data_IF_847817018473
#
_entry.id   IF_847817018473
#
_cell.length_a   1.000
_cell.length_b   1.000
_cell.length_c   1.000
_cell.angle_alpha   90.00
_cell.angle_beta   90.00
_cell.angle_gamma   90.00
#
_symmetry.space_group_name_H-M   'P 1'
#
loop_
_entity.id
_entity.type
_entity.pdbx_description
1 polymer ?
#
# COMPACT_ATOMS: atom_id res chain seq x y z
N UNK A 1 38.77 -18.05 46.83
CA UNK A 1 37.79 -18.88 45.95
C UNK A 1 36.44 -18.34 46.15
N UNK A 2 35.91 -17.19 45.44
CA UNK A 2 34.57 -17.10 45.47
C UNK A 2 34.54 -16.82 43.49
N UNK A 3 33.45 -18.13 43.19
CA UNK A 3 32.71 -18.19 42.53
C UNK A 3 31.93 -17.43 42.04
N UNK A 4 32.39 -15.95 41.03
CA UNK A 4 31.07 -15.20 40.69
C UNK A 4 30.03 -16.16 39.89
N UNK A 5 28.59 -16.43 40.28
CA UNK A 5 28.09 -16.83 39.71
C UNK A 5 27.76 -15.75 38.51
N UNK A 6 28.13 -16.01 37.27
CA UNK A 6 27.41 -15.48 35.91
C UNK A 6 25.77 -14.97 35.76
N UNK A 7 25.34 -13.96 36.26
CA UNK A 7 23.67 -13.56 35.87
C UNK A 7 23.02 -14.31 34.93
N UNK A 8 21.86 -15.21 34.58
CA UNK A 8 21.54 -15.12 33.67
C UNK A 8 20.75 -13.99 33.08
N UNK A 9 21.21 -13.61 32.09
CA UNK A 9 20.68 -12.03 31.36
C UNK A 9 19.81 -12.77 30.50
N UNK A 10 18.52 -12.89 31.24
CA UNK A 10 17.26 -13.13 30.52
C UNK A 10 16.50 -11.95 29.72
N UNK A 11 16.94 -12.06 28.68
CA UNK A 11 16.76 -10.88 27.16
C UNK A 11 15.28 -10.53 27.47
N UNK A 12 14.47 -11.61 27.28
CA UNK A 12 12.76 -11.12 27.14
C UNK A 12 12.33 -11.28 28.73
N UNK A 13 11.39 -10.36 29.26
CA UNK A 13 11.04 -10.36 30.46
C UNK A 13 9.58 -11.39 30.34
N UNK A 14 9.32 -11.69 31.31
CA UNK A 14 7.94 -12.62 31.72
C UNK A 14 6.83 -12.54 31.02
N UNK A 15 6.29 -11.45 30.79
CA UNK A 15 5.40 -10.76 29.98
C UNK A 15 5.63 -10.79 28.67
N UNK A 16 6.70 -10.44 27.89
CA UNK A 16 6.81 -10.44 26.33
C UNK A 16 6.97 -12.03 26.30
N UNK A 17 7.64 -12.82 27.37
CA UNK A 17 7.52 -14.39 27.10
C UNK A 17 6.18 -15.26 26.77
N UNK A 18 5.41 -14.64 27.74
CA UNK A 18 4.18 -14.98 27.80
C UNK A 18 3.31 -15.05 25.97
N UNK A 19 3.39 -13.53 26.02
CA UNK A 19 2.81 -12.85 24.76
C UNK A 19 3.25 -13.80 23.95
N UNK A 20 4.65 -13.39 23.67
CA UNK A 20 5.58 -14.00 22.04
C UNK A 20 4.84 -15.83 22.26
N UNK A 21 4.83 -16.62 22.84
CA UNK A 21 4.08 -17.86 23.44
C UNK A 21 2.93 -18.26 22.51
N UNK A 22 2.35 -17.52 23.42
CA UNK A 22 0.58 -17.09 22.98
C UNK A 22 0.20 -16.97 20.95
N UNK A 23 1.29 -15.81 20.89
CA UNK A 23 1.38 -15.26 19.65
C UNK A 23 2.13 -16.73 18.53
N UNK A 24 3.41 -17.55 18.90
CA UNK A 24 3.67 -18.55 18.06
C UNK A 24 2.63 -19.97 17.95
N UNK A 25 2.06 -19.49 18.85
CA UNK A 25 1.15 -21.04 18.60
C UNK A 25 0.25 -20.74 17.20
N UNK A 26 0.38 -19.24 16.94
CA UNK A 26 -0.53 -19.46 15.61
C UNK A 26 0.39 -19.12 14.20
N UNK A 27 1.43 -20.12 14.49
CA UNK A 27 2.24 -20.30 13.35
C UNK A 27 1.68 -21.54 12.77
N UNK A 28 1.67 -21.89 11.14
CA UNK A 28 0.88 -22.96 10.39
C UNK A 28 2.32 -23.75 9.76
N UNK A 29 3.40 -22.58 9.55
CA UNK A 29 4.65 -23.16 8.74
C UNK A 29 6.18 -23.06 9.93
N UNK A 30 7.02 -24.04 9.69
CA UNK A 30 8.45 -23.73 10.51
C UNK A 30 8.42 -22.62 10.02
N UNK A 31 9.54 -21.93 11.34
CA UNK A 31 10.28 -20.74 11.12
C UNK A 31 11.66 -21.21 11.69
N UNK A 32 12.87 -20.52 10.70
CA UNK A 32 14.53 -20.64 10.96
C UNK A 32 14.70 -19.21 11.50
N UNK A 33 15.64 -19.32 12.56
CA UNK A 33 16.29 -18.01 12.92
C UNK A 33 17.79 -18.12 12.45
N UNK A 34 18.24 -17.62 11.67
CA UNK A 34 19.79 -17.90 10.99
C UNK A 34 20.66 -17.05 11.44
N UNK A 35 21.30 -16.67 12.31
CA UNK A 35 21.95 -15.91 13.01
C UNK A 35 23.27 -15.68 12.45
N UNK A 36 24.18 -14.51 12.32
CA UNK A 36 25.55 -14.21 11.76
C UNK A 36 25.97 -13.20 13.19
N UNK A 37 26.56 -13.84 13.96
CA UNK A 37 27.46 -13.11 14.92
C UNK A 37 28.75 -13.05 15.43
N UNK A 38 30.02 -11.90 15.91
CA UNK A 38 31.16 -12.19 16.32
C UNK A 38 31.22 -12.38 17.66
N UNK A 39 32.24 -12.19 18.37
CA UNK A 39 32.37 -12.49 19.67
C UNK A 39 32.35 -11.15 20.79
N UNK A 40 31.15 -9.67 20.36
CA UNK A 40 30.67 -9.67 21.43
C UNK A 40 29.86 -9.43 21.79
N UNK A 41 29.74 -8.53 23.20
CA UNK A 41 28.88 -8.80 24.13
C UNK A 41 27.37 -8.75 23.32
N UNK A 42 27.35 -7.53 22.53
CA UNK A 42 26.22 -7.82 21.73
C UNK A 42 25.92 -8.95 20.65
N UNK A 43 26.58 -9.60 19.95
CA UNK A 43 26.47 -10.69 19.55
C UNK A 43 26.02 -11.67 20.49
N UNK A 44 26.36 -12.36 21.77
CA UNK A 44 25.88 -12.84 23.12
C UNK A 44 24.51 -12.44 23.47
N UNK A 45 24.01 -11.84 23.65
CA UNK A 45 22.42 -10.98 23.88
C UNK A 45 21.93 -11.46 23.04
N UNK A 46 22.17 -11.01 21.56
CA UNK A 46 21.37 -11.79 20.39
C UNK A 46 21.25 -13.35 20.10
N UNK A 47 22.50 -14.21 20.83
CA UNK A 47 22.42 -15.82 20.74
C UNK A 47 21.11 -16.10 22.01
N UNK A 48 21.22 -15.28 22.91
CA UNK A 48 20.80 -15.81 23.73
C UNK A 48 18.99 -15.12 23.92
N UNK A 49 18.77 -14.16 23.62
CA UNK A 49 17.79 -14.06 22.63
C UNK A 49 17.00 -14.75 21.68
N UNK A 50 17.77 -15.40 20.78
CA UNK A 50 17.31 -16.12 19.77
C UNK A 50 16.59 -17.66 20.17
N UNK A 51 18.06 -17.85 21.47
CA UNK A 51 17.76 -19.64 22.22
C UNK A 51 16.41 -19.40 22.53
N UNK A 52 16.36 -18.07 23.68
CA UNK A 52 14.90 -18.21 24.47
C UNK A 52 13.91 -17.91 23.50
N UNK A 53 13.62 -17.36 21.77
CA UNK A 53 12.69 -17.82 21.56
C UNK A 53 12.34 -19.41 20.74
N UNK A 54 13.40 -20.16 20.29
CA UNK A 54 13.29 -20.87 19.89
C UNK A 54 12.99 -22.14 20.77
N UNK A 55 12.85 -22.17 22.26
CA UNK A 55 12.45 -22.95 23.58
C UNK A 55 11.29 -22.87 23.44
N UNK A 56 10.13 -21.11 22.75
CA UNK A 56 9.32 -20.65 22.98
C UNK A 56 8.11 -21.86 22.00
N UNK A 57 9.01 -22.81 21.26
CA UNK A 57 7.90 -23.11 20.01
C UNK A 57 8.24 -24.20 19.30
N UNK A 58 8.08 -25.29 18.91
CA UNK A 58 8.63 -26.72 18.07
C UNK A 58 8.35 -26.46 16.58
N UNK A 59 7.95 -25.02 16.21
CA UNK A 59 7.79 -24.39 14.89
C UNK A 59 9.00 -23.44 14.49
N UNK A 60 9.84 -22.93 15.41
CA UNK A 60 11.08 -22.00 15.81
C UNK A 60 12.05 -22.83 15.89
N UNK A 61 13.22 -22.89 15.43
CA UNK A 61 14.55 -23.06 15.21
C UNK A 61 15.50 -21.92 14.95
N UNK A 62 17.13 -22.87 15.35
CA UNK A 62 17.66 -21.66 15.79
C UNK A 62 18.68 -22.25 15.48
N UNK A 63 19.86 -21.46 14.23
CA UNK A 63 21.00 -21.92 14.29
C UNK A 63 22.05 -20.70 13.49
N UNK A 64 23.03 -21.11 13.76
CA UNK A 64 24.09 -20.12 13.28
C UNK A 64 24.77 -20.38 12.43
N UNK A 65 25.53 -19.76 11.50
CA UNK A 65 26.60 -19.17 10.32
C UNK A 65 26.95 -17.99 10.03
N UNK A 66 27.93 -18.21 10.61
CA UNK A 66 29.23 -16.75 10.96
C UNK A 66 29.51 -16.64 9.52
N UNK A 67 29.77 -17.31 9.32
CA UNK A 67 30.64 -17.37 7.16
C UNK A 67 29.81 -16.17 6.44
N UNK A 68 28.55 -15.89 6.60
CA UNK A 68 27.78 -15.01 6.19
C UNK A 68 28.17 -13.69 5.73
N UNK A 69 28.29 -12.92 4.52
CA UNK A 69 28.87 -11.47 4.71
C UNK A 69 27.97 -10.80 4.47
N UNK A 70 27.14 -10.73 5.94
CA UNK A 70 26.31 -9.45 6.40
C UNK A 70 26.52 -8.90 7.60
N UNK A 71 26.16 -8.07 8.24
CA UNK A 71 26.33 -7.55 9.26
C UNK A 71 26.40 -8.32 10.89
N UNK A 72 27.50 -8.29 11.59
CA UNK A 72 27.27 -9.05 12.80
C UNK A 72 27.48 -7.95 13.88
N UNK A 73 26.10 -8.43 14.96
CA UNK A 73 25.34 -9.44 15.07
C UNK A 73 24.00 -8.93 13.99
N UNK A 74 24.00 -10.07 13.26
CA UNK A 74 22.71 -10.19 12.49
C UNK A 74 21.80 -11.42 12.22
N UNK A 75 20.63 -11.36 11.88
CA UNK A 75 19.88 -12.97 12.05
C UNK A 75 18.90 -12.23 11.01
N UNK A 76 18.72 -13.43 9.92
CA UNK A 76 17.43 -13.67 9.05
C UNK A 76 16.32 -14.51 9.86
N UNK A 77 15.16 -14.30 9.42
CA UNK A 77 14.32 -14.91 9.78
C UNK A 77 13.51 -15.33 8.69
N UNK A 78 13.86 -16.76 8.31
CA UNK A 78 12.82 -17.48 7.54
C UNK A 78 12.34 -18.94 7.51
N UNK A 79 12.07 -19.68 6.32
CA UNK A 79 11.35 -21.08 6.46
C UNK A 79 12.77 -21.92 5.78
N UNK A 80 12.97 -23.36 6.71
CA UNK A 80 13.75 -23.98 6.22
C UNK A 80 14.23 -24.18 4.82
N UNK A 81 15.53 -23.98 4.17
CA UNK A 81 15.77 -24.40 2.82
C UNK A 81 15.26 -23.53 2.12
N UNK A 82 14.75 -22.21 2.80
CA UNK A 82 14.96 -20.56 1.60
C UNK A 82 15.94 -19.86 2.43
N UNK A 83 16.31 -18.82 1.78
CA UNK A 83 17.06 -17.64 2.21
C UNK A 83 16.53 -16.73 2.15
N UNK A 84 15.15 -16.64 2.14
CA UNK A 84 14.13 -15.26 2.07
C UNK A 84 13.71 -14.64 3.13
N UNK A 85 13.45 -13.59 3.60
CA UNK A 85 12.88 -13.09 5.19
C UNK A 85 13.61 -11.74 4.85
N UNK A 86 12.81 -11.02 6.51
CA UNK A 86 13.95 -9.66 7.25
C UNK A 86 15.07 -10.41 8.04
N UNK A 87 15.70 -9.06 7.50
CA UNK A 87 16.98 -9.38 8.44
C UNK A 87 17.16 -8.18 9.76
N UNK A 88 17.03 -8.57 10.74
CA UNK A 88 17.73 -7.61 11.87
C UNK A 88 19.02 -7.44 12.31
N UNK A 89 19.80 -6.22 12.05
CA UNK A 89 20.78 -6.22 12.96
C UNK A 89 21.38 -5.65 13.95
N UNK A 90 21.47 -5.66 15.23
CA UNK A 90 21.68 -5.65 15.91
C UNK A 90 20.29 -5.48 17.11
N UNK A 91 20.04 -5.08 18.23
CA UNK A 91 18.40 -5.41 18.90
C UNK A 91 17.14 -5.19 18.74
N UNK A 92 16.75 -6.18 17.96
CA UNK A 92 15.45 -5.91 17.79
C UNK A 92 14.36 -5.72 18.73
N UNK A 93 14.74 -5.72 19.79
CA UNK A 93 13.92 -5.59 21.19
C UNK A 93 13.36 -3.77 21.05
N UNK A 94 12.72 -3.41 22.15
CA UNK A 94 12.37 -2.18 22.71
C UNK A 94 10.72 -1.93 21.64
N UNK A 95 10.82 -0.95 21.00
CA UNK A 95 9.55 -0.59 20.14
C UNK A 95 9.55 -1.98 18.81
N UNK A 96 10.40 -1.66 18.85
CA UNK A 96 11.00 -3.37 17.32
C UNK A 96 10.65 -4.61 17.77
N UNK A 97 10.06 -5.15 19.40
CA UNK A 97 9.91 -6.18 19.74
C UNK A 97 8.38 -6.30 19.06
N UNK A 98 7.20 -5.46 18.73
CA UNK A 98 6.55 -6.25 18.41
C UNK A 98 6.34 -6.55 16.61
N UNK A 99 7.35 -5.26 15.56
CA UNK A 99 7.78 -5.90 14.58
C UNK A 99 8.30 -7.36 14.03
N UNK A 100 9.49 -7.59 15.37
CA UNK A 100 10.02 -9.11 15.29
C UNK A 100 8.77 -10.49 15.64
N UNK A 101 7.87 -10.16 16.50
CA UNK A 101 6.78 -10.83 16.86
C UNK A 101 6.33 -11.08 15.29
N UNK A 102 5.57 -9.70 14.20
CA UNK A 102 5.02 -9.55 13.41
C UNK A 102 5.89 -10.40 12.13
N UNK A 103 7.00 -10.08 12.16
CA UNK A 103 8.03 -10.88 11.28
C UNK A 103 8.20 -12.28 11.18
N UNK A 104 8.16 -13.19 12.53
CA UNK A 104 8.16 -14.25 13.31
C UNK A 104 6.47 -14.92 12.40
N UNK A 105 5.34 -13.89 12.57
CA UNK A 105 4.18 -14.32 12.33
C UNK A 105 3.88 -14.72 11.02
N UNK A 106 4.52 -13.68 9.92
CA UNK A 106 3.96 -13.75 8.94
C UNK A 106 4.84 -15.05 7.98
N UNK A 107 6.26 -15.09 8.51
CA UNK A 107 6.90 -16.10 7.94
C UNK A 107 6.48 -17.30 8.13
N UNK A 108 5.95 -17.29 9.54
CA UNK A 108 4.85 -18.55 9.72
C UNK A 108 3.80 -19.00 9.48
N UNK A 109 3.41 -17.73 8.28
CA UNK A 109 2.23 -18.21 7.33
C UNK A 109 0.90 -17.62 8.10
N UNK A 110 1.20 -16.73 8.93
CA UNK A 110 -0.01 -16.08 9.49
C UNK A 110 -0.30 -14.83 8.83
N UNK A 111 -1.91 -14.83 8.31
CA UNK A 111 -2.13 -13.30 7.59
C UNK A 111 -1.78 -12.24 7.84
N UNK A 112 -0.98 -11.51 6.99
CA UNK A 112 -1.32 -9.75 7.33
C UNK A 112 -2.61 -9.15 7.34
N UNK A 113 -2.61 -8.15 8.00
CA UNK A 113 -4.07 -7.24 8.38
C UNK A 113 -4.62 -6.34 6.97
N UNK A 114 -3.32 -6.06 5.87
CA UNK A 114 -3.16 -5.34 5.01
C UNK A 114 -4.09 -5.72 3.94
N UNK A 115 -4.87 -4.71 2.86
CA UNK A 115 -5.77 -4.98 2.26
C UNK A 115 -4.46 -5.69 1.02
N UNK A 116 -5.72 -7.13 0.47
CA UNK A 116 -5.25 -8.20 -0.26
C UNK A 116 -4.54 -7.37 -1.64
N UNK A 117 -5.35 -6.48 -2.24
CA UNK A 117 -5.05 -6.33 -3.10
C UNK A 117 -3.88 -5.60 -3.19
N UNK A 118 -3.44 -4.71 -2.35
CA UNK A 118 -1.59 -4.19 -1.89
C UNK A 118 -1.00 -5.16 -1.99
N UNK A 119 -1.01 -6.24 -1.03
CA UNK A 119 -0.41 -7.87 -0.82
C UNK A 119 -0.15 -8.17 -2.44
N UNK A 120 -1.35 -8.28 -3.03
CA UNK A 120 -1.05 -9.13 -4.34
C UNK A 120 -0.31 -7.98 -5.39
N UNK A 121 -0.29 -6.89 -5.27
CA UNK A 121 0.83 -5.70 -5.88
C UNK A 121 2.00 -5.90 -5.90
N UNK A 122 1.99 -6.01 -4.48
CA UNK A 122 3.71 -6.25 -3.86
C UNK A 122 4.30 -7.20 -3.99
N UNK A 123 3.70 -8.46 -4.17
CA UNK A 123 4.13 -10.30 -4.74
C UNK A 123 4.71 -9.82 -6.35
N UNK A 124 3.92 -9.13 -7.25
CA UNK A 124 4.50 -8.90 -8.38
C UNK A 124 5.05 -7.90 -8.80
N UNK A 125 5.44 -7.10 -7.46
CA UNK A 125 6.44 -5.97 -8.10
C UNK A 125 7.98 -6.72 -8.72
N UNK A 126 8.20 -5.44 -9.91
CA UNK A 126 9.48 -6.10 -11.05
C UNK A 126 10.27 -5.02 -9.93
N UNK A 127 11.55 -5.81 -10.08
CA UNK A 127 12.65 -5.03 -9.78
C UNK A 127 13.75 -5.55 -8.83
N UNK A 128 14.76 -5.22 -8.38
CA UNK A 128 15.48 -6.12 -7.07
C UNK A 128 15.79 -4.57 -6.39
N UNK A 129 15.74 -4.68 -5.34
CA UNK A 129 15.20 -3.47 -3.98
C UNK A 129 15.78 -3.90 -2.94
N UNK A 130 16.66 -3.63 -2.33
CA UNK A 130 17.75 -3.85 -0.90
C UNK A 130 17.21 -2.82 -0.06
N UNK A 131 16.44 -3.00 0.81
CA UNK A 131 16.10 -1.79 1.70
C UNK A 131 16.73 -2.07 3.01
N UNK A 132 17.27 -0.86 3.67
CA UNK A 132 18.11 -0.48 4.72
C UNK A 132 17.25 0.00 5.80
N UNK A 133 16.98 -0.24 7.02
CA UNK A 133 15.52 1.11 7.85
C UNK A 133 16.53 1.17 9.05
N UNK A 134 17.54 2.30 8.88
CA UNK A 134 18.30 2.63 10.87
C UNK A 134 17.29 2.84 11.38
N UNK A 135 17.10 2.46 12.73
CA UNK A 135 15.82 2.47 13.82
C UNK A 135 16.58 2.40 15.55
N UNK A 136 15.95 3.28 16.41
CA UNK A 136 16.58 2.97 17.58
C UNK A 136 15.23 2.67 18.74
N UNK A 137 15.76 1.35 19.30
CA UNK A 137 14.82 0.87 20.74
C UNK A 137 13.94 1.98 21.02
N UNK A 138 13.94 3.06 21.11
CA UNK A 138 13.02 4.26 22.12
C UNK A 138 12.19 4.27 20.99
N UNK A 139 12.56 4.56 19.53
CA UNK A 139 12.02 5.35 18.44
C UNK A 139 10.25 4.85 18.66
N UNK A 140 9.29 5.59 18.90
CA UNK A 140 8.00 5.12 18.57
C UNK A 140 7.25 4.89 17.46
N UNK A 141 8.09 5.64 16.39
CA UNK A 141 7.69 5.82 15.45
C UNK A 141 8.05 4.78 14.23
N UNK A 142 9.37 4.30 14.06
CA UNK A 142 9.92 3.30 13.52
C UNK A 142 9.35 2.19 13.64
N UNK A 143 8.40 1.46 14.12
CA UNK A 143 7.84 0.01 14.30
C UNK A 143 6.93 -0.53 12.98
N UNK A 144 5.88 1.04 12.62
CA UNK A 144 5.04 1.05 11.30
C UNK A 144 6.08 0.83 9.89
N UNK A 145 7.03 1.78 10.08
CA UNK A 145 8.00 1.55 8.52
C UNK A 145 8.55 0.23 8.35
N UNK A 146 9.06 -0.21 9.50
CA UNK A 146 10.07 -1.57 10.05
C UNK A 146 8.87 -2.71 9.56
N UNK A 147 8.28 -2.60 9.89
CA UNK A 147 6.78 -3.60 9.46
C UNK A 147 6.33 -3.49 7.71
N UNK A 148 6.18 -2.66 7.99
CA UNK A 148 5.77 -2.59 6.40
C UNK A 148 7.23 -3.67 5.47
N UNK A 149 8.13 -2.91 5.84
CA UNK A 149 9.66 -3.40 5.13
C UNK A 149 9.86 -4.85 4.96
N UNK A 150 9.43 -4.97 6.70
CA UNK A 150 9.11 -7.08 6.62
C UNK A 150 8.65 -7.50 5.71
N UNK A 151 7.27 -7.27 5.72
CA UNK A 151 5.99 -7.88 5.29
C UNK A 151 6.53 -7.92 3.69
N UNK A 152 7.13 -6.60 2.80
CA UNK A 152 7.28 -6.69 1.93
C UNK A 152 8.51 -7.91 1.54
N UNK A 153 9.41 -8.19 2.54
CA UNK A 153 10.40 -8.85 2.04
C UNK A 153 9.62 -10.65 2.09
N UNK A 154 8.82 -10.57 2.61
CA UNK A 154 8.30 -11.74 3.14
C UNK A 154 7.70 -12.17 2.00
N UNK A 155 6.56 -11.03 1.35
CA UNK A 155 5.98 -11.18 0.06
C UNK A 155 7.05 -11.79 -1.06
N UNK A 156 7.70 -10.74 -1.34
CA UNK A 156 8.55 -10.78 -2.66
C UNK A 156 9.94 -11.14 -2.85
N UNK A 157 10.48 -11.85 -3.61
CA UNK A 157 11.93 -12.71 -2.90
C UNK A 157 12.61 -11.31 -3.57
N UNK A 158 12.69 -10.58 -4.56
CA UNK A 158 13.18 -10.00 -4.73
C UNK A 158 13.52 -8.59 -3.83
N UNK A 159 12.71 -8.49 -3.36
CA UNK A 159 12.76 -7.04 -2.01
C UNK A 159 13.50 -7.72 -0.65
N UNK A 160 14.57 -7.30 -0.74
CA UNK A 160 15.34 -7.64 0.58
C UNK A 160 14.94 -6.34 1.82
N UNK A 161 14.85 -6.49 3.08
CA UNK A 161 15.11 -5.59 3.69
C UNK A 161 16.19 -6.14 5.23
N UNK A 162 16.93 -5.19 5.90
CA UNK A 162 17.67 -5.15 7.00
C UNK A 162 16.86 -3.69 8.00
N UNK A 163 16.32 -4.15 8.90
CA UNK A 163 16.49 -3.41 9.90
C UNK A 163 17.65 -3.82 10.71
N UNK A 164 18.29 -1.71 11.03
CA UNK A 164 19.58 -1.66 11.75
C UNK A 164 19.10 -1.49 12.97
N UNK A 165 19.49 -1.42 14.17
CA UNK A 165 19.79 -0.59 15.42
C UNK A 165 20.77 0.06 15.45
N UNK A 166 21.00 1.79 15.55
CA UNK A 166 21.55 2.49 15.20
C UNK A 166 22.71 2.10 16.64
N UNK A 167 21.72 2.04 18.12
CA UNK A 167 22.72 1.76 19.09
C UNK A 167 23.42 0.77 18.95
N UNK A 168 23.31 -0.22 17.71
CA UNK A 168 24.63 -1.54 17.43
C UNK A 168 25.62 -0.83 16.81
N UNK A 169 24.66 -0.20 15.44
CA UNK A 169 25.93 0.11 14.20
C UNK A 169 25.76 1.83 14.64
N UNK A 170 26.60 2.51 15.31
CA UNK A 170 26.71 3.52 15.71
C UNK A 170 27.54 4.16 14.47
N UNK A 171 28.48 3.39 14.29
CA UNK A 171 29.77 3.91 12.48
C UNK A 171 28.95 4.27 11.37
N UNK A 172 28.18 3.14 11.09
CA UNK A 172 27.32 3.97 9.42
C UNK A 172 25.96 4.71 9.92
N UNK A 173 25.75 5.25 10.82
CA UNK A 173 24.63 6.32 11.47
C UNK A 173 25.91 7.58 11.25
N UNK A 174 26.67 7.47 11.67
CA UNK A 174 27.72 8.19 11.42
C UNK A 174 28.00 8.38 9.81
N UNK A 175 28.89 7.72 9.12
CA UNK A 175 29.01 7.45 7.98
C UNK A 175 27.88 7.86 6.61
N UNK A 176 26.88 7.31 7.23
CA UNK A 176 25.70 7.53 6.83
C UNK A 176 24.74 9.09 7.06
N UNK A 177 25.68 9.94 7.61
CA UNK A 177 24.83 11.03 8.36
C UNK A 177 23.27 11.03 8.70
N UNK A 178 22.96 10.03 9.43
CA UNK A 178 21.61 9.77 9.71
C UNK A 178 21.21 10.24 10.76
N UNK A 179 20.69 11.45 10.38
CA UNK A 179 20.20 12.76 11.37
C UNK A 179 18.97 12.13 12.59
N UNK A 180 18.09 11.15 11.67
CA UNK A 180 16.84 10.75 12.45
C UNK A 180 16.40 9.76 12.33
N UNK A 181 15.38 9.22 13.23
CA UNK A 181 15.17 7.86 12.70
C UNK A 181 13.77 7.65 12.65
N UNK A 182 12.69 6.93 12.07
CA UNK A 182 13.54 5.82 11.20
C UNK A 182 13.99 6.50 9.95
N UNK A 183 14.84 5.96 9.24
CA UNK A 183 15.31 6.66 7.92
C UNK A 183 15.61 5.02 7.20
N UNK A 184 15.51 5.31 5.70
CA UNK A 184 15.34 4.59 5.07
C UNK A 184 16.11 4.55 3.66
N UNK A 185 16.94 3.44 3.30
CA UNK A 185 17.55 3.56 2.20
C UNK A 185 17.47 2.39 1.14
N UNK A 186 17.57 2.59 -0.27
CA UNK A 186 17.37 1.44 -0.87
C UNK A 186 18.33 1.13 -1.99
N UNK A 187 19.06 0.49 -2.34
CA UNK A 187 19.66 -0.15 -3.21
C UNK A 187 20.99 1.00 -2.88
N UNK A 188 21.30 1.61 -1.71
CA UNK A 188 22.51 2.29 -1.33
C UNK A 188 22.43 3.76 -1.50
N UNK A 189 21.03 4.42 -1.90
CA UNK A 189 20.58 5.62 -1.53
C UNK A 189 19.65 6.08 -0.67
N UNK A 190 19.28 7.25 -0.10
CA UNK A 190 18.34 7.37 0.97
C UNK A 190 16.85 7.46 0.00
N UNK A 191 15.92 6.80 0.77
CA UNK A 191 14.69 6.78 0.34
C UNK A 191 13.47 7.53 0.88
N UNK A 192 14.00 8.09 2.19
CA UNK A 192 13.11 8.61 2.78
C UNK A 192 13.38 8.73 4.13
N UNK A 193 12.73 9.66 5.25
CA UNK A 193 12.59 9.97 6.87
C UNK A 193 11.33 9.57 7.26
N UNK A 194 11.29 9.42 8.43
CA UNK A 194 9.88 9.53 9.02
C UNK A 194 8.82 8.73 9.40
N UNK A 195 7.75 8.96 9.02
CA UNK A 195 6.56 7.86 9.22
C UNK A 195 5.48 7.77 7.37
N UNK A 196 6.02 6.36 7.20
CA UNK A 196 5.57 5.69 5.78
C UNK A 196 4.75 4.95 6.06
N UNK A 197 3.30 4.90 5.30
CA UNK A 197 2.97 3.77 5.26
C UNK A 197 3.23 2.73 3.94
N UNK A 198 2.95 1.27 4.35
CA UNK A 198 3.07 0.53 3.21
C UNK A 198 2.84 1.42 1.58
N UNK A 199 1.44 1.54 1.78
CA UNK A 199 1.13 2.24 0.13
C UNK A 199 1.99 3.42 0.10
N UNK A 200 2.38 4.06 0.18
CA UNK A 200 3.24 5.20 0.41
C UNK A 200 4.70 4.58 -0.17
N UNK A 201 4.94 3.79 0.55
CA UNK A 201 6.23 2.98 -0.36
C UNK A 201 6.32 2.58 -0.98
N UNK A 202 5.11 1.55 -1.25
CA UNK A 202 4.58 1.01 -2.34
C UNK A 202 4.89 1.93 -4.00
N UNK A 203 3.97 2.83 -3.58
CA UNK A 203 4.06 3.87 -4.59
C UNK A 203 5.35 4.36 -4.98
N UNK A 204 6.34 4.71 -4.25
CA UNK A 204 7.63 5.24 -4.80
C UNK A 204 8.60 4.28 -5.33
N UNK A 205 7.78 2.58 -5.39
CA UNK A 205 9.17 1.92 -5.97
C UNK A 205 8.19 0.98 -6.99
N UNK A 206 7.01 0.81 -6.81
CA UNK A 206 6.36 0.56 -7.97
C UNK A 206 6.07 1.16 -9.51
N UNK A 207 7.07 1.52 -9.84
CA UNK A 207 7.48 2.75 -10.96
C UNK A 207 6.10 2.03 -12.44
N UNK A 208 6.36 0.58 -11.99
CA UNK A 208 5.81 0.12 -13.43
C UNK A 208 3.88 -0.59 -12.94
N UNK A 209 3.29 -0.13 -11.82
CA UNK A 209 1.84 0.03 -11.80
C UNK A 209 0.74 0.22 -12.60
N UNK A 210 1.24 1.60 -13.40
CA UNK A 210 1.06 2.48 -14.61
C UNK A 210 0.30 1.31 -15.52
N UNK A 211 1.98 0.75 -15.89
CA UNK A 211 2.25 -0.47 -17.32
C UNK A 211 1.37 -1.43 -17.07
N UNK A 212 1.17 -2.03 -15.67
CA UNK A 212 0.52 -2.97 -15.32
C UNK A 212 -0.81 -2.72 -15.82
N UNK A 213 -1.42 -1.80 -14.83
CA UNK A 213 -2.61 -1.58 -15.24
C UNK A 213 -2.77 -1.51 -16.72
N UNK A 214 -1.63 -0.60 -17.75
CA UNK A 214 -2.69 -0.52 -18.69
C UNK A 214 -2.51 -2.04 -19.80
N UNK A 215 -1.18 -2.88 -19.25
CA UNK A 215 -0.94 -3.85 -20.33
C UNK A 215 -2.63 -4.95 -19.44
N UNK A 216 -3.02 -4.98 -18.30
CA UNK A 216 -4.60 -5.75 -18.16
C UNK A 216 -5.40 -4.87 -19.04
N UNK A 217 -5.61 -3.45 -19.13
CA UNK A 217 -6.52 -2.78 -20.11
C UNK A 217 -6.54 -3.45 -21.46
N UNK A 218 -5.49 -3.60 -21.77
CA UNK A 218 -4.67 -3.80 -23.10
C UNK A 218 -5.27 -5.62 -23.32
N UNK A 219 -4.96 -6.75 -22.42
CA UNK A 219 -6.02 -7.60 -22.77
C UNK A 219 -6.99 -7.89 -22.51
N UNK A 220 -8.25 -6.67 -22.13
CA UNK A 220 -9.72 -6.95 -22.31
C UNK A 220 -10.19 -6.97 -23.80
N UNK A 221 -11.25 -7.82 -23.73
CA UNK A 221 -12.24 -8.23 -25.12
C UNK A 221 -12.93 -6.82 -25.37
N UNK A 222 -12.93 -6.61 -26.47
CA UNK A 222 -13.63 -5.52 -27.01
C UNK A 222 -15.48 -5.34 -26.44
N UNK A 223 -15.86 -4.08 -26.50
CA UNK A 223 -17.23 -4.20 -25.33
C UNK A 223 -18.21 -3.72 -26.57
N UNK A 224 -18.97 -3.70 -26.18
CA UNK A 224 -20.68 -4.00 -27.29
C UNK A 224 -20.71 -2.54 -26.85
N UNK A 225 -20.36 -1.47 -25.97
CA UNK A 225 -20.33 -0.17 -25.30
C UNK A 225 -19.10 0.42 -24.37
N UNK A 226 -18.85 1.31 -24.70
CA UNK A 226 -17.61 1.69 -23.84
C UNK A 226 -17.71 3.34 -23.54
N UNK A 227 -18.13 3.14 -22.49
CA UNK A 227 -18.42 5.06 -22.22
C UNK A 227 -17.43 5.28 -20.90
N UNK A 228 -16.78 6.82 -22.10
CA UNK A 228 -16.09 7.69 -21.20
C UNK A 228 -16.53 8.84 -20.15
N UNK A 229 -16.19 8.46 -19.45
CA UNK A 229 -16.43 9.79 -18.07
C UNK A 229 -17.28 8.90 -17.74
N UNK A 230 -16.99 9.02 -15.77
CA UNK A 230 -17.92 8.33 -15.11
C UNK A 230 -18.73 9.35 -14.34
N UNK A 231 -18.99 10.10 -15.06
CA UNK A 231 -20.10 11.19 -13.93
C UNK A 231 -21.27 10.83 -14.08
N UNK A 232 -22.61 11.45 -13.17
CA UNK A 232 -24.22 10.87 -13.97
C UNK A 232 -24.58 10.71 -15.25
N UNK A 233 -23.83 11.31 -16.00
CA UNK A 233 -24.54 10.58 -17.52
C UNK A 233 -23.84 9.77 -17.92
N UNK A 234 -22.78 9.01 -17.69
CA UNK A 234 -21.91 8.18 -17.58
C UNK A 234 -22.67 7.29 -17.32
N UNK A 235 -22.57 7.13 -15.59
CA UNK A 235 -23.64 6.16 -14.52
C UNK A 235 -24.71 5.32 -15.26
N UNK A 236 -25.93 6.45 -15.84
CA UNK A 236 -26.80 6.19 -16.34
C UNK A 236 -26.52 5.47 -17.41
N UNK A 237 -25.79 5.92 -18.20
CA UNK A 237 -25.99 5.59 -20.09
C UNK A 237 -24.97 3.48 -19.44
N UNK A 238 -24.21 2.84 -18.21
CA UNK A 238 -24.10 2.30 -18.13
C UNK A 238 -24.85 1.05 -17.23
N UNK A 239 -26.01 1.54 -16.59
CA UNK A 239 -26.59 0.93 -16.06
C UNK A 239 -27.68 0.64 -17.55
N UNK A 240 -28.01 1.68 -18.23
CA UNK A 240 -28.86 1.38 -18.84
C UNK A 240 -28.42 0.10 -19.92
N UNK A 241 -27.45 0.35 -20.08
CA UNK A 241 -26.37 -0.18 -21.37
C UNK A 241 -26.30 -1.92 -20.87
N UNK A 242 -25.69 -2.11 -19.61
CA UNK A 242 -26.09 -3.03 -18.96
C UNK A 242 -27.28 -4.16 -17.99
N UNK A 243 -28.11 -3.49 -18.64
CA UNK A 243 -29.61 -4.01 -18.18
C UNK A 243 -30.40 -4.52 -19.76
N UNK A 244 -29.64 -4.49 -20.96
CA UNK A 244 -29.75 -5.01 -21.95
C UNK A 244 -28.71 -6.33 -22.18
N UNK A 245 -27.97 -6.30 -21.04
CA UNK A 245 -27.23 -7.80 -21.76
C UNK A 245 -26.06 -7.81 -22.00
N UNK A 246 -25.65 -6.52 -22.70
CA UNK A 246 -24.46 -6.33 -23.30
C UNK A 246 -23.17 -5.63 -22.76
N UNK A 247 -22.10 -6.49 -23.56
CA UNK A 247 -21.14 -6.18 -22.64
C UNK A 247 -20.68 -4.53 -22.75
N UNK A 248 -20.48 -4.34 -21.14
CA UNK A 248 -20.72 -2.61 -20.77
C UNK A 248 -19.45 -2.44 -20.26
N UNK A 249 -18.59 -1.37 -20.93
CA UNK A 249 -17.51 -0.72 -19.64
C UNK A 249 -17.69 0.13 -19.33
N UNK A 250 -17.17 1.02 -18.34
CA UNK A 250 -17.52 2.50 -17.82
C UNK A 250 -16.30 2.47 -17.13
N UNK A 251 -15.25 3.85 -18.07
CA UNK A 251 -13.82 3.94 -17.68
C UNK A 251 -14.19 5.70 -17.52
N UNK A 252 -13.21 6.11 -16.53
CA UNK A 252 -13.35 7.68 -16.31
C UNK A 252 -12.41 7.67 -15.19
N UNK A 253 -11.60 9.51 -15.03
CA UNK A 253 -11.14 9.87 -14.10
C UNK A 253 -11.11 9.58 -12.61
N UNK A 254 -12.29 9.49 -12.40
CA UNK A 254 -12.92 10.29 -10.95
C UNK A 254 -14.24 9.33 -10.77
N UNK A 255 -14.86 8.15 -10.27
CA UNK A 255 -16.45 7.81 -10.44
C UNK A 255 -16.87 8.97 -9.59
N UNK A 256 -18.08 9.61 -10.18
CA UNK A 256 -19.01 10.69 -9.50
C UNK A 256 -18.90 11.69 -10.10
N UNK A 257 -18.02 12.18 -10.78
CA UNK A 257 -17.38 13.25 -11.65
C UNK A 257 -17.67 14.51 -10.65
N UNK A 258 -18.29 15.30 -11.21
CA UNK A 258 -18.23 17.02 -10.51
C UNK A 258 -19.31 16.95 -9.07
N UNK A 259 -20.32 15.79 -9.06
CA UNK A 259 -21.15 16.11 -8.11
C UNK A 259 -20.32 15.55 -6.56
N UNK A 260 -19.31 14.86 -6.87
CA UNK A 260 -18.71 14.61 -5.89
C UNK A 260 -17.74 15.86 -4.74
N UNK A 261 -17.47 16.97 -5.54
CA UNK A 261 -17.33 18.05 -4.75
C UNK A 261 -18.34 19.00 -4.61
N UNK A 262 -19.48 18.57 -4.78
CA UNK A 262 -21.00 19.56 -4.41
C UNK A 262 -21.29 19.35 -3.36
N UNK A 263 -21.46 19.86 -2.49
CA UNK A 263 -22.44 19.75 -0.63
C UNK A 263 -23.89 19.39 -0.71
N UNK A 264 -24.17 20.62 -1.34
CA UNK A 264 -25.57 20.88 -0.99
C UNK A 264 -26.79 20.44 -2.80
N UNK A 265 -27.54 19.88 -2.46
CA UNK A 265 -28.18 19.06 -3.83
C UNK A 265 -29.50 19.15 -3.78
N UNK A 266 -30.59 20.14 -3.89
CA UNK A 266 -31.90 20.09 -3.74
C UNK A 266 -32.47 20.01 -5.47
N UNK A 267 -32.12 19.61 -6.16
CA UNK A 267 -32.71 19.88 -7.32
C UNK A 267 -32.33 18.18 -8.36
N UNK A 268 -32.14 17.25 -7.22
CA UNK A 268 -32.08 16.22 -7.98
C UNK A 268 -33.59 15.37 -7.91
N UNK A 269 -34.24 15.12 -8.83
CA UNK A 269 -35.93 15.24 -9.07
C UNK A 269 -36.12 13.98 -8.29
N UNK A 270 -37.50 14.21 -7.15
CA UNK A 270 -37.53 13.07 -6.43
C UNK A 270 -36.78 12.86 -4.91
N UNK A 271 -35.72 13.36 -4.98
CA UNK A 271 -34.98 13.85 -3.71
C UNK A 271 -35.66 15.22 -3.24
N UNK A 272 -35.73 15.87 -1.99
CA UNK A 272 -35.66 16.91 -1.73
C UNK A 272 -34.16 17.59 -1.10
N UNK A 273 -33.79 16.79 -0.74
CA UNK A 273 -32.15 17.09 -0.46
C UNK A 273 -31.38 15.95 -0.63
N UNK A 274 -30.08 15.99 -0.74
CA UNK A 274 -29.03 15.22 -1.21
C UNK A 274 -28.08 16.08 -0.17
N UNK A 275 -26.58 15.23 -0.63
CA UNK A 275 -25.01 15.48 -0.75
C UNK A 275 -24.73 14.51 -1.66
N UNK A 276 -23.50 15.56 -2.31
CA UNK A 276 -22.93 14.99 -3.45
C UNK A 276 -22.45 13.88 -3.34
N UNK A 277 -21.20 13.13 -2.19
CA UNK A 277 -20.40 12.19 -1.60
C UNK A 277 -21.65 11.25 -1.62
N UNK A 278 -22.76 11.20 -0.98
CA UNK A 278 -23.71 10.10 -0.85
C UNK A 278 -24.61 9.88 -2.41
N UNK A 279 -24.55 10.91 -3.23
CA UNK A 279 -25.45 10.38 -4.49
C UNK A 279 -24.47 9.77 -5.55
N UNK A 280 -22.88 10.06 -5.29
CA UNK A 280 -21.95 9.35 -6.20
C UNK A 280 -22.30 7.93 -5.32
N UNK A 281 -22.00 7.80 -4.22
CA UNK A 281 -22.08 6.53 -3.93
C UNK A 281 -23.38 5.88 -4.12
N UNK A 282 -24.63 6.13 -4.05
CA UNK A 282 -25.71 6.06 -4.72
C UNK A 282 -25.68 5.38 -6.03
N UNK A 283 -25.09 6.03 -6.90
CA UNK A 283 -24.95 5.93 -8.54
C UNK A 283 -23.87 4.47 -8.51
N UNK A 284 -22.70 4.53 -7.69
CA UNK A 284 -22.24 3.55 -7.64
C UNK A 284 -22.56 2.27 -6.71
N UNK A 285 -23.49 2.28 -6.10
CA UNK A 285 -24.58 1.41 -5.75
C UNK A 285 -25.00 0.30 -7.48
N UNK A 286 -26.04 1.51 -7.24
CA UNK A 286 -26.84 1.03 -8.79
C UNK A 286 -26.24 0.39 -10.02
N UNK A 287 -24.74 0.87 -10.42
CA UNK A 287 -23.76 0.40 -11.53
C UNK A 287 -23.53 -0.76 -10.99
N UNK A 288 -22.95 -1.05 -10.53
CA UNK A 288 -22.63 -2.43 -9.34
C UNK A 288 -23.61 -3.66 -9.08
N UNK A 289 -25.25 -3.13 -9.27
CA UNK A 289 -25.84 -4.37 -9.61
C UNK A 289 -26.14 -5.02 -10.92
N UNK A 290 -24.76 -4.72 -11.57
CA UNK A 290 -25.29 -5.25 -12.78
C UNK A 290 -23.74 -5.55 -13.27
N UNK A 291 -23.63 -6.54 -14.36
CA UNK A 291 -21.89 -6.95 -14.46
C UNK A 291 -21.50 -5.90 -15.58
N UNK A 292 -20.95 -4.65 -14.99
CA UNK A 292 -20.18 -3.14 -15.85
C UNK A 292 -18.99 -3.66 -15.22
N UNK A 293 -18.25 -3.43 -16.41
CA UNK A 293 -16.82 -3.49 -16.15
C UNK A 293 -16.63 -1.48 -15.49
N UNK A 294 -15.92 -1.44 -14.28
CA UNK A 294 -15.88 0.05 -13.91
C UNK A 294 -14.54 0.57 -14.07
N UNK A 295 -14.00 0.97 -14.73
CA UNK A 295 -13.00 1.61 -14.54
C UNK A 295 -11.97 2.64 -14.39
N UNK A 296 -12.18 2.80 -12.64
CA UNK A 296 -11.01 4.32 -12.13
C UNK A 296 -9.62 5.10 -12.49
N UNK A 297 -9.60 5.55 -12.64
CA UNK A 297 -8.37 6.63 -12.70
C UNK A 297 -7.62 6.63 -13.83
N UNK A 298 -8.84 6.46 -14.78
CA UNK A 298 -8.21 6.08 -16.09
C UNK A 298 -8.53 7.41 -17.60
N UNK A 299 -7.76 8.83 -17.79
CA UNK A 299 -8.07 8.98 -18.64
C UNK A 299 -7.95 8.96 -19.91
N UNK A 300 -9.15 9.25 -21.14
CA UNK A 300 -9.02 9.00 -22.27
C UNK A 300 -7.84 9.80 -22.88
N UNK A 301 -7.15 9.53 -23.82
CA UNK A 301 -6.50 10.38 -24.70
C UNK A 301 -6.80 11.39 -26.22
N UNK A 302 -7.24 9.59 -26.42
CA UNK A 302 -7.52 9.96 -27.76
C UNK A 302 -8.86 8.76 -28.32
N UNK A 303 -9.76 9.21 -29.36
CA UNK A 303 -10.40 8.56 -29.73
C UNK A 303 -9.47 7.85 -31.31
N UNK A 304 -10.04 7.01 -32.01
CA UNK A 304 -9.51 5.97 -33.22
C UNK A 304 -10.83 5.38 -33.71
N UNK A 305 -11.73 6.35 -34.52
CA UNK A 305 -12.68 5.72 -35.12
C UNK A 305 -12.72 4.80 -36.12
N UNK A 306 -13.40 3.57 -36.29
CA UNK A 306 -13.75 2.47 -36.94
C UNK A 306 -13.31 2.93 -38.53
N UNK A 307 -12.66 1.98 -39.19
CA UNK A 307 -12.26 2.32 -40.84
C UNK A 307 -13.52 2.11 -41.13
N UNK A 308 -14.29 1.58 -40.65
CA UNK A 308 -15.72 0.54 -42.20
C UNK A 308 -16.96 0.54 -40.70
N UNK A 309 -18.45 0.38 -41.16
CA UNK A 309 -19.54 0.30 -40.56
C UNK A 309 -19.04 -1.45 -40.04
N UNK A 310 -19.79 -1.28 -38.49
CA UNK A 310 -19.18 -2.95 -37.75
C UNK A 310 -17.85 -2.62 -37.31
N UNK A 311 -17.60 -2.23 -37.74
CA UNK A 311 -15.83 -2.25 -37.44
C UNK A 311 -16.14 -1.93 -35.78
N UNK A 312 -14.53 -1.94 -35.03
CA UNK A 312 -14.38 -1.58 -33.71
C UNK A 312 -14.05 -0.01 -33.62
N UNK A 313 -14.27 0.56 -33.11
CA UNK A 313 -13.65 2.03 -32.09
C UNK A 313 -12.37 1.63 -31.49
N UNK A 314 -11.44 2.61 -31.02
CA UNK A 314 -10.74 2.40 -30.05
C UNK A 314 -10.54 3.87 -28.97
N UNK A 315 -9.97 3.98 -27.82
CA UNK A 315 -9.79 4.40 -26.89
C UNK A 315 -8.37 4.32 -26.58
N UNK A 316 -7.65 5.30 -26.43
CA UNK A 316 -6.66 5.63 -25.82
C UNK A 316 -6.60 6.04 -24.58
N UNK A 317 -5.60 5.63 -23.96
CA UNK A 317 -5.73 5.93 -22.14
C UNK A 317 -4.07 6.75 -22.56
N UNK A 318 -4.35 7.75 -21.52
CA UNK A 318 -3.03 8.54 -20.97
C UNK A 318 -2.24 7.37 -20.24
N UNK A 319 -2.25 6.24 -19.68
CA UNK A 319 -1.65 4.97 -19.38
C UNK A 319 -1.17 4.11 -20.48
N UNK A 320 -1.27 4.48 -21.47
CA UNK A 320 -0.74 3.78 -22.77
C UNK A 320 -1.56 2.81 -22.82
N UNK A 321 -2.82 2.50 -22.70
CA UNK A 321 -3.80 1.17 -23.16
C UNK A 321 -4.18 2.13 -23.71
N UNK A 322 -4.81 0.58 -24.73
CA UNK A 322 -5.99 0.93 -25.73
C UNK A 322 -7.57 -0.27 -25.92
N UNK A 323 -8.49 0.31 -25.45
CA UNK A 323 -9.52 -0.20 -25.52
C UNK A 323 -10.04 -0.31 -26.80
N UNK A 324 -10.76 -1.20 -27.06
CA UNK A 324 -11.97 -1.17 -28.13
C UNK A 324 -13.32 -1.53 -27.98
N UNK A 325 -14.28 -0.96 -28.72
CA UNK A 325 -15.33 -1.66 -28.82
C UNK A 325 -16.44 -0.96 -29.69
N UNK A 326 -17.78 -1.42 -30.27
CA UNK A 326 -18.31 -1.29 -31.19
C UNK A 326 -19.26 -0.10 -31.33
N UNK A 327 -19.58 0.48 -30.09
CA UNK A 327 -19.94 1.57 -29.79
C UNK A 327 -19.37 2.41 -28.54
N UNK A 328 -19.30 3.86 -28.66
CA UNK A 328 -18.87 4.73 -27.81
C UNK A 328 -20.00 5.37 -27.17
N UNK A 329 -20.01 5.85 -26.05
CA UNK A 329 -20.62 7.36 -25.22
C UNK A 329 -19.50 7.48 -24.49
N UNK A 330 -19.49 9.36 -25.16
CA UNK A 330 -18.90 10.06 -24.26
C UNK A 330 -19.48 10.70 -23.63
N UNK A 331 -19.28 10.84 -22.01
CA UNK A 331 -19.83 12.02 -21.16
C UNK A 331 -18.75 12.37 -20.39
N UNK A 332 -17.44 12.19 -20.80
CA UNK A 332 -16.81 13.61 -20.21
C UNK A 332 -16.65 14.87 -19.31
N UNK A 333 -18.14 15.33 -19.13
CA UNK A 333 -18.30 16.54 -19.03
C UNK A 333 -17.43 17.72 -18.97
N UNK A 334 -17.65 18.72 -18.07
CA UNK A 334 -16.86 20.14 -18.12
C UNK A 334 -16.32 20.04 -17.52
N UNK A 335 -15.12 21.12 -17.61
CA UNK A 335 -14.67 21.88 -16.20
C UNK A 335 -15.13 23.45 -16.09
N UNK A 336 -15.86 23.65 -14.90
CA UNK A 336 -15.94 25.70 -14.46
C UNK A 336 -14.82 25.84 -14.48
N UNK A 337 -14.62 27.42 -15.64
CA UNK A 337 -13.60 28.19 -15.44
C UNK A 337 -13.70 28.99 -14.20
N UNK A 338 -12.43 29.06 -13.29
CA UNK A 338 -12.13 29.61 -12.17
C UNK A 338 -11.29 30.79 -12.35
N UNK A 339 -11.47 32.06 -11.40
CA UNK A 339 -11.03 33.22 -11.48
C UNK A 339 -10.30 33.18 -11.35
N UNK A 340 -9.08 32.17 -10.63
CA UNK A 340 -7.83 32.19 -10.14
C UNK A 340 -7.17 33.24 -9.10
N UNK A 341 -8.23 33.53 -7.89
CA UNK A 341 -7.80 34.55 -7.23
C UNK A 341 -7.86 34.12 -5.13
N UNK A 342 -6.59 34.54 -4.85
CA UNK A 342 -6.93 34.65 -3.15
C UNK A 342 -8.34 34.30 -2.98
N UNK A 343 -8.49 33.35 -2.12
CA UNK A 343 -10.27 33.46 -1.23
C UNK A 343 -11.05 32.51 -2.14
N UNK A 344 -10.77 32.30 -3.56
CA UNK A 344 -11.71 31.58 -4.17
C UNK A 344 -12.17 29.84 -3.84
N UNK A 345 -10.51 29.27 -3.52
CA UNK A 345 -10.87 27.69 -3.23
C UNK A 345 -11.10 27.75 -2.15
N UNK A 346 -10.92 28.46 -1.08
CA UNK A 346 -11.40 29.08 0.49
C UNK A 346 -12.68 29.10 0.96
N UNK A 347 -13.48 29.97 -0.03
CA UNK A 347 -15.08 30.35 -0.32
C UNK A 347 -15.96 29.45 -0.79
N UNK A 348 -15.26 28.58 -1.66
CA UNK A 348 -15.71 27.81 -2.47
C UNK A 348 -16.62 26.34 -1.59
N UNK A 349 -18.47 26.51 -2.15
CA UNK A 349 -19.30 25.89 -1.08
C UNK A 349 -19.82 26.70 -0.10
N UNK A 350 -19.18 28.02 0.14
CA UNK A 350 -19.17 28.81 1.24
C UNK A 350 -19.53 30.11 0.86
N UNK A 351 -20.14 30.61 -0.66
CA UNK A 351 -20.49 31.93 -0.28
C UNK A 351 -19.38 31.93 -2.14
N UNK A 352 -19.03 31.35 -2.65
CA UNK A 352 -18.35 31.18 -4.09
C UNK A 352 -19.33 29.91 -4.75
N UNK A 353 -19.95 29.71 -5.92
CA UNK A 353 -20.79 29.09 -6.29
C UNK A 353 -20.20 29.40 -7.78
N UNK A 354 -20.79 28.45 -9.09
CA UNK A 354 -20.42 28.37 -10.50
C UNK A 354 -21.74 27.61 -10.55
N UNK A 355 -23.12 27.56 -10.18
CA UNK A 355 -24.22 27.37 -11.02
C UNK A 355 -25.45 28.03 -10.36
N UNK A 356 -26.22 28.87 -11.25
CA UNK A 356 -26.89 30.07 -10.40
C UNK A 356 -28.37 29.24 -9.94
N UNK A 357 -28.86 28.23 -10.94
CA UNK A 357 -29.76 27.21 -11.18
C UNK A 357 -29.76 26.45 -9.57
N UNK A 358 -28.26 26.07 -9.13
CA UNK A 358 -28.04 25.04 -8.17
C UNK A 358 -28.64 25.73 -6.89
N UNK A 359 -27.80 26.99 -6.81
CA UNK A 359 -27.54 27.89 -5.44
C UNK A 359 -28.55 29.13 -5.39
N UNK A 360 -29.16 29.57 -6.37
CA UNK A 360 -29.49 31.13 -6.46
C UNK A 360 -30.97 31.14 -5.32
N UNK A 361 -31.17 30.03 -4.68
CA UNK A 361 -32.60 30.06 -4.04
C UNK A 361 -31.82 29.96 -2.76
N UNK A 362 -30.68 29.76 -2.36
CA UNK A 362 -30.33 29.94 -0.89
C UNK A 362 -29.74 31.08 -0.06
N UNK A 363 -30.19 32.54 -1.84
CA UNK A 363 -29.48 33.32 -1.02
C UNK A 363 -30.65 34.65 -1.35
N UNK A 364 -31.75 33.98 -1.17
CA UNK A 364 -32.80 35.45 -0.89
C UNK A 364 -33.13 36.65 0.00
N UNK A 365 -32.22 36.24 0.91
CA UNK A 365 -31.74 37.51 1.86
C UNK A 365 -30.99 38.43 1.75
N UNK A 366 -29.82 38.33 0.53
CA UNK A 366 -29.13 39.28 0.16
C UNK A 366 -29.08 39.23 -1.09
N UNK A 367 -29.93 39.79 -1.82
CA UNK A 367 -30.08 39.97 -3.24
C UNK A 367 -30.82 41.46 -2.99
#
# INVERSE_FOLDING_TARGET
MMMFKAQEINMLDTNMKTQLKAYLEKLTKPVELIATLDDSAKSAEIKELLAEIAELSDKVTFKEDNSLPVRKPSFLITNPGSNQGPRFAGSPLGHEFTSLVLALLWTGGHPSKEAQSLLEQIRHIDGDFEFETYYSLSCHNCPDVVQALNLMSVLNPRIKHTAIDGGTFQNEITDRNVMGVPAVFVNGKEFGQGRMTLTEIVAKIDTGAEKRAAEELNKRDAYDVLIVGSGPAGAAAAIYSARKGIRTGLMGERFGGQILDTVDIENYISVPKTEGQKLAGALKVHVDEYDVDVIDSQSASKLIPAAVEGGLHQIETASGAVLKARSIIVATGAKWRNMNVPGEDQYRTKGVTYCPHCDGPLFKANA
#
